data_IF_080988940658
#
_entry.id   IF_080988940658
#
_cell.length_a   1.000
_cell.length_b   1.000
_cell.length_c   1.000
_cell.angle_alpha   90.00
_cell.angle_beta   90.00
_cell.angle_gamma   90.00
#
_symmetry.space_group_name_H-M   'P 1'
#
loop_
_entity.id
_entity.type
_entity.pdbx_description
1 polymer ?
#
# COMPACT_ATOMS: atom_id res chain seq x y z
N UNK A 1 12.46 -3.51 8.45
CA UNK A 1 11.52 -4.17 7.56
C UNK A 1 10.09 -4.38 7.59
N UNK A 2 9.07 -4.35 6.52
CA UNK A 2 7.75 -4.46 6.46
C UNK A 2 7.94 -5.82 6.30
N UNK A 3 7.08 -6.18 7.67
CA UNK A 3 6.78 -7.97 8.03
C UNK A 3 5.57 -8.41 7.09
N UNK A 4 4.20 -7.67 6.89
CA UNK A 4 3.03 -8.64 6.25
C UNK A 4 3.55 -8.10 4.94
N UNK A 5 3.79 -9.57 4.37
CA UNK A 5 3.54 -9.84 2.91
C UNK A 5 2.50 -9.30 2.07
N UNK A 6 1.66 -8.48 2.58
CA UNK A 6 0.22 -7.89 1.95
C UNK A 6 0.21 -6.71 1.77
N UNK A 7 0.82 -6.33 3.02
CA UNK A 7 1.28 -4.92 2.73
C UNK A 7 2.06 -4.32 1.74
N UNK A 8 3.39 -5.08 2.07
CA UNK A 8 4.48 -5.24 1.42
C UNK A 8 4.17 -5.48 -0.01
N UNK A 9 3.16 -6.32 -0.90
CA UNK A 9 2.79 -6.67 -2.14
C UNK A 9 1.87 -5.41 -2.46
N UNK A 10 0.88 -4.84 -1.69
CA UNK A 10 0.28 -3.81 -2.51
C UNK A 10 1.12 -2.23 -2.10
N UNK A 11 2.09 -2.19 -1.56
CA UNK A 11 3.02 -1.04 -1.32
C UNK A 11 3.80 -1.39 -2.63
N UNK A 12 4.51 -2.57 -3.06
CA UNK A 12 4.85 -2.41 -4.69
C UNK A 12 4.40 -2.30 -5.40
N UNK A 13 2.84 -2.54 -5.72
CA UNK A 13 2.37 -2.42 -6.76
C UNK A 13 1.54 -1.25 -6.81
N UNK A 14 1.74 -0.11 -6.15
CA UNK A 14 1.03 1.52 -5.65
C UNK A 14 2.32 1.79 -6.30
N UNK A 15 3.21 1.72 -6.05
CA UNK A 15 4.73 2.32 -6.36
C UNK A 15 5.22 1.92 -7.74
N UNK A 16 4.68 1.13 -8.44
CA UNK A 16 5.14 0.38 -9.73
C UNK A 16 4.63 0.89 -11.12
N UNK A 17 3.81 2.61 -10.88
CA UNK A 17 3.48 3.11 -11.73
C UNK A 17 4.01 4.65 -12.48
N UNK A 18 4.06 5.44 -11.89
CA UNK A 18 5.22 6.80 -12.40
C UNK A 18 6.03 6.71 -12.53
N UNK A 19 7.25 7.68 -12.78
CA UNK A 19 8.33 8.07 -12.30
C UNK A 19 8.26 8.40 -10.67
N UNK A 20 7.62 8.78 -10.06
CA UNK A 20 7.16 8.76 -8.72
C UNK A 20 7.58 8.07 -7.94
N UNK A 21 6.46 7.14 -8.28
CA UNK A 21 6.20 5.77 -7.58
C UNK A 21 7.30 5.14 -7.81
N UNK A 22 7.87 4.79 -8.84
CA UNK A 22 8.79 3.53 -8.85
C UNK A 22 10.14 4.61 -8.16
N UNK A 23 10.52 5.58 -8.52
CA UNK A 23 11.24 6.62 -7.13
C UNK A 23 11.36 6.09 -6.08
N UNK A 24 9.79 6.25 -5.26
CA UNK A 24 9.53 5.89 -3.96
C UNK A 24 9.43 4.48 -3.82
N UNK A 25 9.27 3.79 -4.79
CA UNK A 25 9.68 2.22 -4.85
C UNK A 25 11.37 1.42 -4.61
N UNK A 26 11.98 2.62 -4.24
CA UNK A 26 13.14 2.36 -4.03
C UNK A 26 13.45 2.75 -2.28
N UNK A 27 12.10 3.55 -1.59
CA UNK A 27 12.53 3.66 -0.15
C UNK A 27 11.77 1.82 0.65
N UNK A 28 11.13 1.18 0.25
CA UNK A 28 10.85 -0.16 0.48
C UNK A 28 11.95 -0.33 1.38
N UNK A 29 12.79 -0.96 1.26
CA UNK A 29 14.11 -2.03 2.02
C UNK A 29 14.29 -0.81 3.55
N UNK A 30 13.89 0.45 3.48
CA UNK A 30 14.37 1.40 4.74
C UNK A 30 13.01 1.50 5.49
N UNK A 31 11.80 0.81 5.00
CA UNK A 31 10.91 1.01 5.68
C UNK A 31 10.41 -0.25 6.57
N UNK A 32 9.74 0.03 7.92
CA UNK A 32 9.23 -0.43 9.00
C UNK A 32 8.11 -0.76 9.08
N UNK A 33 6.86 -1.95 9.43
CA UNK A 33 5.68 -1.81 10.23
C UNK A 33 6.26 -1.21 10.91
N UNK A 34 4.78 0.40 11.59
CA UNK A 34 4.82 0.80 12.81
C UNK A 34 3.74 0.35 13.53
N UNK A 35 2.30 0.29 13.02
CA UNK A 35 1.19 0.38 13.37
C UNK A 35 0.38 -0.11 12.65
N UNK A 36 -0.60 -0.41 13.45
CA UNK A 36 -1.75 -1.22 12.53
C UNK A 36 -3.05 -0.57 13.37
N UNK A 37 -3.89 0.16 12.55
CA UNK A 37 -5.04 0.55 12.73
C UNK A 37 -6.53 -0.30 12.03
N UNK A 38 -7.15 -1.04 12.67
CA UNK A 38 -8.64 -1.38 11.95
C UNK A 38 -9.43 -0.84 12.57
N UNK A 39 -10.21 -0.24 11.44
CA UNK A 39 -11.53 0.76 11.74
C UNK A 39 -12.94 -0.16 12.17
N UNK A 40 -12.81 -1.12 12.98
CA UNK A 40 -13.86 -1.48 13.16
C UNK A 40 -14.76 -2.13 11.58
N UNK A 41 -14.34 -2.07 10.99
CA UNK A 41 -15.26 -2.64 9.79
C UNK A 41 -14.37 -1.73 8.49
N UNK A 42 -14.15 -0.66 8.50
CA UNK A 42 -14.19 0.48 7.67
C UNK A 42 -12.87 0.01 6.18
N UNK A 43 -11.85 -0.68 7.36
CA UNK A 43 -10.45 -0.65 6.47
C UNK A 43 -9.28 -0.62 7.51
N UNK A 44 -7.68 -0.63 7.22
CA UNK A 44 -6.74 -0.29 7.53
C UNK A 44 -6.47 1.10 7.76
N UNK A 45 -5.50 1.52 8.91
CA UNK A 45 -4.41 2.30 8.73
C UNK A 45 -3.12 2.17 8.74
N UNK A 46 -2.10 1.98 7.68
CA UNK A 46 -0.57 1.50 8.41
C UNK A 46 0.29 2.37 8.55
N UNK A 47 1.37 2.68 9.52
CA UNK A 47 2.31 3.86 9.74
C UNK A 47 3.57 3.20 9.42
N UNK A 48 4.32 3.55 8.85
CA UNK A 48 5.59 3.37 8.62
C UNK A 48 6.74 4.28 9.17
N UNK A 49 7.78 3.31 10.23
CA UNK A 49 9.12 3.86 10.44
C UNK A 49 10.10 3.81 9.41
N UNK A 50 11.12 4.62 9.36
CA UNK A 50 12.18 4.67 8.54
C UNK A 50 13.67 4.45 9.17
N UNK A 51 14.61 4.22 8.72
CA UNK A 51 15.81 4.48 8.93
C UNK A 51 16.71 5.76 8.40
N UNK A 52 17.45 5.92 8.82
CA UNK A 52 18.02 7.47 8.04
C UNK A 52 18.36 7.23 6.68
N UNK A 53 18.89 6.23 6.01
CA UNK A 53 19.54 6.13 5.11
C UNK A 53 18.30 5.91 3.92
N UNK A 54 16.86 5.84 4.56
CA UNK A 54 15.76 6.57 3.55
C UNK A 54 16.17 7.94 2.68
N UNK A 55 16.78 8.79 3.38
CA UNK A 55 16.94 10.01 2.89
C UNK A 55 17.67 10.59 1.64
N UNK A 56 18.58 9.30 1.26
CA UNK A 56 19.47 8.95 -0.08
C UNK A 56 18.32 8.52 -1.03
N UNK A 57 16.49 8.35 -0.61
CA UNK A 57 15.61 8.74 -1.57
C UNK A 57 14.70 8.76 -1.66
N UNK A 58 14.68 10.24 -0.45
CA UNK A 58 13.92 11.29 -0.48
C UNK A 58 13.24 11.90 -1.77
N UNK A 59 12.13 11.82 -2.53
CA UNK A 59 11.68 12.47 -3.31
C UNK A 59 11.55 14.19 -3.35
N UNK A 60 12.01 14.70 -4.54
CA UNK A 60 11.67 16.23 -4.20
C UNK A 60 10.27 16.66 -4.58
N UNK A 61 9.60 15.84 -4.34
CA UNK A 61 7.82 16.29 -4.40
C UNK A 61 7.31 15.84 -3.32
N UNK A 62 6.68 16.92 -2.80
CA UNK A 62 6.57 17.43 -1.59
C UNK A 62 4.70 16.82 -1.33
N UNK A 63 4.54 15.67 -0.69
CA UNK A 63 2.94 15.42 0.00
C UNK A 63 1.84 14.67 -1.57
N UNK A 64 2.82 13.77 -2.03
CA UNK A 64 2.20 12.83 -2.87
C UNK A 64 1.11 11.71 -2.43
N UNK A 65 -0.08 11.63 -2.91
CA UNK A 65 -0.61 10.61 -3.19
C UNK A 65 -0.97 9.95 -4.00
N UNK A 66 -0.55 8.81 -4.12
CA UNK A 66 -0.91 7.36 -4.92
C UNK A 66 -1.94 6.34 -4.74
N UNK A 67 -2.75 6.32 -5.60
CA UNK A 67 -3.91 5.66 -5.19
C UNK A 67 -3.87 4.45 -6.78
N UNK A 68 -5.31 3.92 -6.34
CA UNK A 68 -5.63 2.95 -7.62
C UNK A 68 -5.18 1.85 -7.95
N UNK A 69 -4.99 0.96 -6.72
CA UNK A 69 -4.70 -1.04 -6.44
C UNK A 69 -5.71 -0.93 -5.70
N UNK A 70 -6.80 -1.77 -6.75
CA UNK A 70 -8.08 -2.42 -5.95
C UNK A 70 -7.38 -4.15 -5.36
N UNK A 71 -8.00 -4.38 -4.23
CA UNK A 71 -7.78 -5.61 -3.64
C UNK A 71 -9.42 -6.66 -4.05
N UNK A 72 -9.13 -7.88 -4.09
CA UNK A 72 -10.14 -8.57 -3.56
C UNK A 72 -9.96 -9.80 -3.02
N UNK A 73 -10.69 -10.26 -2.20
CA UNK A 73 -10.63 -11.43 -1.27
C UNK A 73 -11.65 -12.01 -0.88
N UNK A 74 -11.88 -13.62 -1.08
CA UNK A 74 -13.25 -13.73 -0.30
C UNK A 74 -13.55 -13.60 0.79
N UNK A 75 -13.13 -12.48 2.12
CA UNK A 75 -12.98 -11.81 3.07
C UNK A 75 -13.72 -10.47 2.60
N UNK A 76 -13.24 -9.88 1.46
CA UNK A 76 -13.88 -8.90 1.01
C UNK A 76 -14.80 -9.08 0.09
N UNK A 77 -15.93 -9.10 0.09
CA UNK A 77 -17.26 -9.35 -0.56
C UNK A 77 -17.17 -8.18 -2.21
N UNK A 78 -17.08 -6.84 -1.35
CA UNK A 78 -17.10 -6.28 -2.66
C UNK A 78 -15.72 -5.55 -3.43
N UNK A 79 -14.63 -5.93 -2.07
CA UNK A 79 -13.17 -5.49 -2.23
C UNK A 79 -13.07 -4.37 -1.58
N UNK A 80 -11.88 -3.57 -2.09
CA UNK A 80 -11.19 -2.48 -1.52
C UNK A 80 -10.49 -1.79 -2.21
N UNK A 81 -10.16 -1.02 -2.11
CA UNK A 81 -8.79 -0.05 -2.41
C UNK A 81 -7.91 0.61 -1.69
N UNK A 82 -6.61 0.71 -1.62
CA UNK A 82 -5.40 0.95 -1.39
C UNK A 82 -5.02 2.68 -1.86
N UNK A 83 -4.67 3.81 -1.10
CA UNK A 83 -3.74 4.59 -1.01
C UNK A 83 -2.58 4.89 -0.11
N UNK A 84 -1.41 4.92 -1.22
CA UNK A 84 -0.33 5.17 0.03
C UNK A 84 0.19 7.34 -0.26
N UNK A 85 0.27 7.22 0.85
CA UNK A 85 0.74 8.60 1.39
C UNK A 85 2.52 9.20 1.23
N UNK A 86 2.76 10.07 0.94
CA UNK A 86 4.18 9.82 1.35
C UNK A 86 4.11 11.91 1.89
N UNK A 87 5.07 11.97 3.12
CA UNK A 87 4.77 12.81 3.55
C UNK A 87 6.43 13.63 3.40
N UNK A 88 6.52 14.65 3.06
CA UNK A 88 8.20 15.12 2.64
C UNK A 88 8.72 14.50 1.88
N UNK A 89 8.71 14.01 0.88
CA UNK A 89 8.95 13.19 0.01
C UNK A 89 8.87 11.51 0.34
N UNK A 90 8.49 11.33 1.26
CA UNK A 90 8.99 9.80 1.87
C UNK A 90 7.63 9.06 2.34
N UNK A 91 7.94 7.96 2.50
CA UNK A 91 6.75 7.14 2.31
C UNK A 91 5.91 7.13 3.56
N UNK A 92 5.17 7.70 4.26
CA UNK A 92 4.47 7.86 5.56
C UNK A 92 3.69 6.77 6.07
N UNK A 93 2.45 6.58 5.74
CA UNK A 93 1.26 5.86 5.63
C UNK A 93 0.36 4.96 4.25
N UNK A 94 -0.14 3.84 4.56
CA UNK A 94 -0.77 3.66 3.87
C UNK A 94 -2.66 3.09 4.38
N UNK A 95 -3.09 4.06 2.84
CA UNK A 95 -4.70 3.34 3.75
C UNK A 95 -5.39 2.03 2.98
N UNK A 96 -6.30 1.35 3.77
CA UNK A 96 -7.37 0.42 2.62
C UNK A 96 -8.21 0.74 3.39
N UNK A 97 -9.30 0.55 2.75
CA UNK A 97 -10.59 0.92 2.52
C UNK A 97 -11.59 -0.27 1.75
N UNK A 98 -12.71 -0.89 2.72
CA UNK A 98 -13.45 -1.69 2.47
C UNK A 98 -14.53 -1.18 1.34
N UNK A 99 -14.96 -1.36 0.48
CA UNK A 99 -16.31 -0.63 -0.59
C UNK A 99 -17.17 -1.18 0.61
N UNK A 100 -18.03 -1.77 1.29
CA UNK A 100 -18.90 -2.24 2.39
C UNK A 100 -18.88 -2.21 3.39
N UNK A 101 -17.53 -2.01 4.61
CA UNK A 101 -17.60 -1.78 5.46
C UNK A 101 -17.32 -2.81 6.06
N UNK A 102 -16.56 -3.73 5.72
CA UNK A 102 -16.34 -5.44 6.08
C UNK A 102 -15.21 -5.13 6.06
N UNK A 103 -14.09 -4.92 6.43
CA UNK A 103 -12.65 -4.99 6.24
C UNK A 103 -12.52 -5.60 8.01
N UNK A 104 -11.38 -6.79 7.21
CA UNK A 104 -11.20 -7.67 8.38
C UNK A 104 -10.47 -7.05 9.51
N UNK A 105 -9.89 -7.40 10.52
CA UNK A 105 -9.24 -7.14 11.83
C UNK A 105 -7.88 -7.90 11.97
N UNK A 106 -7.34 -8.44 10.72
CA UNK A 106 -5.79 -9.22 10.18
C UNK A 106 -5.54 -8.81 9.04
N UNK A 107 -4.21 -9.29 8.40
CA UNK A 107 -3.79 -9.43 7.27
C UNK A 107 -4.82 -10.32 6.38
N UNK A 108 -4.87 -10.15 4.89
CA UNK A 108 -5.77 -11.24 3.83
C UNK A 108 -4.37 -12.00 3.95
N UNK A 109 -4.70 -13.21 3.81
CA UNK A 109 -3.72 -14.62 3.45
C UNK A 109 -4.37 -15.01 1.53
N UNK A 110 -5.60 -14.69 1.69
CA UNK A 110 -5.94 -14.81 0.51
C UNK A 110 -6.54 -13.52 -0.40
N UNK A 111 -5.75 -13.38 -1.10
CA UNK A 111 -6.21 -12.14 -1.88
C UNK A 111 -5.35 -12.17 -3.39
N UNK A 112 -6.55 -11.13 -4.29
CA UNK A 112 -5.80 -10.52 -5.79
C UNK A 112 -5.72 -8.95 -5.74
N UNK A 113 -4.39 -8.33 -5.97
CA UNK A 113 -4.65 -6.89 -6.16
C UNK A 113 -3.95 -6.50 -7.61
N UNK A 114 -4.65 -5.84 -7.68
CA UNK A 114 -4.72 -5.22 -9.55
C UNK A 114 -4.60 -3.38 -9.37
N UNK A 115 -3.78 -3.00 -10.62
CA UNK A 115 -3.49 -1.84 -11.11
C UNK A 115 -5.20 -1.08 -11.74
N UNK A 116 -5.73 -0.18 -11.58
CA UNK A 116 -6.55 0.05 -11.82
C UNK A 116 -6.53 1.73 -12.66
N UNK A 117 -5.56 2.31 -12.66
CA UNK A 117 -5.63 4.13 -13.13
C UNK A 117 -5.18 3.74 -14.66
N UNK A 118 -5.50 4.49 -15.57
CA UNK A 118 -5.11 5.09 -16.71
C UNK A 118 -3.67 5.49 -17.18
N UNK A 119 -3.31 4.09 -18.07
CA UNK A 119 -2.24 4.10 -18.52
C UNK A 119 -1.01 3.08 -17.53
N UNK A 120 -1.83 2.43 -16.71
CA UNK A 120 -1.18 1.51 -15.89
C UNK A 120 -0.53 0.27 -16.30
N UNK A 121 0.09 -0.82 -15.85
CA UNK A 121 0.71 -1.73 -16.82
C UNK A 121 -0.33 -2.58 -16.57
N UNK A 122 -1.60 -2.05 -15.24
CA UNK A 122 -2.39 -3.26 -15.74
C UNK A 122 -2.02 -4.80 -14.61
N UNK A 123 -0.66 -4.72 -14.05
CA UNK A 123 -0.11 -5.50 -13.13
C UNK A 123 -0.78 -6.23 -12.19
N UNK A 124 -0.81 -7.30 -11.88
CA UNK A 124 -1.91 -8.04 -10.75
C UNK A 124 -0.59 -9.06 -9.87
N UNK A 125 -1.01 -9.03 -8.93
CA UNK A 125 -0.69 -9.93 -7.68
C UNK A 125 -1.42 -10.67 -7.12
N UNK A 126 -1.49 -11.93 -7.21
CA UNK A 126 -2.29 -13.13 -6.58
C UNK A 126 -1.33 -13.97 -5.48
N UNK A 127 -2.14 -14.09 -4.54
CA UNK A 127 -1.52 -14.77 -3.28
C UNK A 127 -2.68 -15.68 -2.85
N UNK A 128 -2.25 -16.84 -2.28
CA UNK A 128 -3.28 -18.02 -1.87
C UNK A 128 -2.48 -18.88 -0.95
N UNK A 129 -2.98 -19.86 0.22
CA UNK A 129 -2.54 -20.55 1.07
C UNK A 129 -2.49 -21.67 0.07
#
# INVERSE_FOLDING_TARGET
MIVSKYILDVLKLLLDGDENGKAAKLQIPFLSDAEYEYTNGGGVFVSFLHSEEIFEHKLTKDDLVLNGVTIVSPELKIGADATVFLRDGIVDRLEIWSFDGNYPDHDLINYTLKQVWHDSSGSVIEASE
#
